data_IF_109606934162
#
_entry.id   IF_109606934162
#
_cell.length_a   1.000
_cell.length_b   1.000
_cell.length_c   1.000
_cell.angle_alpha   90.00
_cell.angle_beta   90.00
_cell.angle_gamma   90.00
#
_symmetry.space_group_name_H-M   'P 1'
#
loop_
_entity.id
_entity.type
_entity.pdbx_description
1 polymer ?
#
# COMPACT_ATOMS: atom_id res chain seq x y z
N UNK A 1 -9.36 25.49 -17.92
CA UNK A 1 -8.34 24.98 -17.32
C UNK A 1 -8.93 24.27 -16.18
N UNK A 2 -9.63 24.43 -15.36
CA UNK A 2 -10.29 23.71 -14.28
C UNK A 2 -10.46 22.90 -14.77
N UNK A 3 -11.30 22.28 -15.91
CA UNK A 3 -11.90 20.70 -16.34
C UNK A 3 -10.31 19.91 -16.88
N UNK A 4 -9.01 20.97 -16.80
CA UNK A 4 -7.96 20.14 -17.42
C UNK A 4 -7.26 19.66 -15.85
N UNK A 5 -7.43 20.42 -15.06
CA UNK A 5 -6.64 20.03 -13.53
C UNK A 5 -7.50 18.99 -12.85
N UNK A 6 -9.11 19.30 -13.10
CA UNK A 6 -10.19 17.85 -12.61
C UNK A 6 -9.24 16.35 -13.50
N UNK A 7 -9.23 16.36 -14.47
CA UNK A 7 -8.85 15.01 -15.16
C UNK A 7 -7.37 15.34 -14.81
N UNK A 8 -6.38 15.77 -14.43
CA UNK A 8 -5.46 15.53 -13.82
C UNK A 8 -4.84 15.04 -12.48
N UNK A 9 -6.36 15.73 -11.51
CA UNK A 9 -6.22 14.93 -10.15
C UNK A 9 -6.95 13.53 -10.13
N UNK A 10 -7.78 13.59 -11.59
CA UNK A 10 -8.77 11.97 -11.52
C UNK A 10 -7.16 11.17 -11.94
N UNK A 11 -6.71 11.55 -13.02
CA UNK A 11 -5.42 10.80 -13.00
C UNK A 11 -4.79 10.06 -12.25
N UNK A 12 -4.01 11.25 -11.32
CA UNK A 12 -3.65 11.02 -10.34
C UNK A 12 -3.85 10.16 -9.24
N UNK A 13 -5.37 10.32 -8.79
CA UNK A 13 -5.69 9.31 -8.20
C UNK A 13 -6.04 8.10 -8.30
N UNK A 14 -6.05 7.72 -9.81
CA UNK A 14 -6.54 6.76 -10.54
C UNK A 14 -4.76 5.81 -10.88
N UNK A 15 -3.77 6.58 -10.69
CA UNK A 15 -2.39 6.03 -10.44
C UNK A 15 -2.04 6.25 -9.15
N UNK A 16 -2.34 6.14 -8.27
CA UNK A 16 -2.08 5.96 -6.60
C UNK A 16 -3.37 4.92 -6.28
N UNK A 17 -4.16 4.99 -6.71
CA UNK A 17 -4.81 3.22 -6.85
C UNK A 17 -4.55 1.75 -7.32
N UNK A 18 -3.83 2.02 -8.90
CA UNK A 18 -3.27 1.28 -9.72
C UNK A 18 -1.91 0.87 -8.78
N UNK A 19 -0.98 1.71 -8.89
CA UNK A 19 -0.02 1.62 -7.45
C UNK A 19 -0.43 0.25 -6.35
N UNK A 20 -1.21 0.96 -5.63
CA UNK A 20 -1.61 0.27 -4.48
C UNK A 20 -1.74 -1.32 -4.88
N UNK A 21 -3.11 -1.24 -5.70
CA UNK A 21 -3.83 -2.74 -5.62
C UNK A 21 -3.23 -3.50 -7.02
N UNK A 22 -3.03 -2.59 -8.24
CA UNK A 22 -2.92 -3.33 -9.40
C UNK A 22 -1.28 -3.62 -10.24
N UNK A 23 -0.71 -2.88 -9.61
CA UNK A 23 1.07 -2.86 -9.98
C UNK A 23 1.78 -3.47 -9.36
N UNK A 24 2.44 -4.55 -10.38
CA UNK A 24 3.20 -5.96 -9.87
C UNK A 24 4.15 -4.96 -8.79
N UNK A 25 4.87 -5.49 -7.86
CA UNK A 25 5.84 -4.64 -6.85
C UNK A 25 7.61 -4.66 -7.72
N UNK A 26 7.77 -5.37 -8.22
CA UNK A 26 9.00 -4.97 -9.25
C UNK A 26 8.44 -3.84 -10.29
N UNK A 27 7.65 -3.76 -11.06
CA UNK A 27 7.40 -2.54 -11.88
C UNK A 27 6.93 -1.44 -11.35
N UNK A 28 6.32 -1.06 -10.14
CA UNK A 28 6.32 0.05 -9.58
C UNK A 28 7.23 1.12 -9.49
N UNK A 29 8.01 0.78 -9.30
CA UNK A 29 9.52 1.46 -9.07
C UNK A 29 9.61 2.16 -10.36
N UNK A 30 9.35 1.74 -11.59
CA UNK A 30 9.82 2.14 -13.13
C UNK A 30 8.92 3.33 -13.30
N UNK A 31 7.36 3.03 -13.01
CA UNK A 31 6.26 3.54 -12.91
C UNK A 31 6.14 5.20 -12.23
N UNK A 32 6.71 4.45 -11.09
CA UNK A 32 6.83 6.02 -10.29
C UNK A 32 7.64 6.82 -10.65
N UNK A 33 8.99 6.35 -11.05
CA UNK A 33 10.22 7.64 -11.15
C UNK A 33 9.01 8.02 -12.80
N UNK A 34 8.62 7.46 -13.61
CA UNK A 34 8.37 7.80 -15.26
C UNK A 34 7.07 9.26 -14.73
N UNK A 35 5.88 8.57 -13.77
CA UNK A 35 4.72 9.59 -13.21
C UNK A 35 5.70 10.61 -12.56
N UNK A 36 6.53 10.80 -11.58
CA UNK A 36 7.97 11.58 -10.86
C UNK A 36 8.10 12.58 -11.90
N UNK A 37 9.03 12.35 -13.12
CA UNK A 37 9.04 12.72 -14.46
C UNK A 37 8.01 13.40 -15.11
N UNK A 38 7.16 13.12 -15.27
CA UNK A 38 5.93 13.96 -15.80
C UNK A 38 5.69 15.09 -15.20
N UNK A 39 5.33 14.67 -14.08
CA UNK A 39 5.03 15.55 -12.86
C UNK A 39 6.25 16.80 -12.99
N UNK A 40 7.24 16.77 -12.41
CA UNK A 40 8.52 18.08 -12.92
C UNK A 40 8.60 18.72 -14.15
N UNK A 41 8.26 17.87 -14.74
CA UNK A 41 8.01 18.51 -16.58
C UNK A 41 7.13 19.24 -16.40
N UNK A 42 6.11 19.24 -16.52
CA UNK A 42 4.65 19.56 -16.12
C UNK A 42 4.92 21.04 -15.32
N UNK A 43 5.29 20.77 -13.95
CA UNK A 43 5.72 21.58 -12.97
C UNK A 43 6.70 22.70 -13.88
N UNK A 44 7.47 22.06 -14.22
CA UNK A 44 8.69 23.62 -14.84
C UNK A 44 8.06 24.39 -15.89
N UNK A 45 7.24 23.56 -16.36
CA UNK A 45 6.46 24.45 -17.78
C UNK A 45 5.50 25.44 -17.38
N UNK A 46 4.69 25.22 -15.96
CA UNK A 46 4.35 25.88 -14.86
C UNK A 46 4.77 26.95 -14.64
N UNK A 47 6.01 26.72 -13.84
CA UNK A 47 6.47 28.02 -13.58
C UNK A 47 7.24 28.32 -14.44
N UNK A 48 7.58 28.20 -15.56
CA UNK A 48 8.22 29.45 -16.55
C UNK A 48 6.74 30.04 -17.24
N UNK A 49 5.84 29.40 -17.61
CA UNK A 49 4.79 30.13 -17.90
C UNK A 49 4.03 31.21 -17.09
N UNK A 50 4.56 30.91 -15.67
CA UNK A 50 4.06 32.14 -14.62
C UNK A 50 4.53 32.86 -14.46
N UNK A 51 5.96 33.02 -14.32
CA UNK A 51 7.09 34.39 -14.78
C UNK A 51 6.79 34.98 -16.14
N UNK A 52 6.92 34.54 -16.96
CA UNK A 52 6.39 35.07 -18.37
C UNK A 52 5.34 36.10 -18.18
N UNK A 53 3.86 35.44 -17.20
CA UNK A 53 2.82 36.19 -17.09
C UNK A 53 2.73 36.82 -15.82
N UNK A 54 3.46 37.35 -14.90
CA UNK A 54 3.58 37.61 -13.96
C UNK A 54 2.98 38.84 -13.60
N UNK A 55 3.39 39.83 -15.08
CA UNK A 55 2.81 41.33 -14.83
C UNK A 55 0.86 41.10 -14.61
N UNK A 56 0.24 39.84 -15.38
CA UNK A 56 -1.25 39.95 -15.50
C UNK A 56 -1.56 38.15 -15.02
N UNK A 57 -1.20 38.00 -14.08
CA UNK A 57 -1.49 36.92 -12.97
C UNK A 57 -2.72 36.70 -12.44
N UNK A 58 -3.22 35.63 -13.23
CA UNK A 58 -4.36 35.10 -13.09
C UNK A 58 -4.43 34.44 -12.10
N UNK A 59 -5.48 33.97 -11.00
CA UNK A 59 -5.27 33.27 -9.87
C UNK A 59 -5.63 31.92 -10.45
N UNK A 60 -6.19 31.25 -11.77
CA UNK A 60 -6.09 30.14 -12.23
C UNK A 60 -4.74 29.47 -12.34
N UNK A 61 -4.05 30.44 -12.78
CA UNK A 61 -2.36 30.04 -13.27
C UNK A 61 -1.91 29.51 -11.65
N UNK A 62 -1.70 30.69 -10.72
CA UNK A 62 -1.54 30.24 -9.30
C UNK A 62 -1.69 28.73 -9.05
N UNK A 63 -2.95 28.77 -8.70
CA UNK A 63 -4.25 27.74 -8.37
C UNK A 63 -3.29 26.01 -9.39
N UNK A 64 -3.29 26.16 -10.60
CA UNK A 64 -2.39 25.16 -11.47
C UNK A 64 -1.19 24.76 -10.93
N UNK A 65 -0.66 25.73 -10.75
CA UNK A 65 0.82 26.08 -10.04
C UNK A 65 1.05 25.23 -8.66
N UNK A 66 0.20 25.74 -8.11
CA UNK A 66 0.19 24.83 -6.49
C UNK A 66 -0.46 23.82 -6.65
N UNK A 67 -1.79 22.81 -7.34
CA UNK A 67 -2.07 21.55 -7.27
C UNK A 67 -1.12 20.85 -7.96
N UNK A 68 -0.38 21.29 -9.57
CA UNK A 68 1.10 20.48 -9.78
C UNK A 68 1.87 20.13 -9.02
N UNK A 69 2.09 21.10 -7.70
CA UNK A 69 3.32 21.21 -7.50
C UNK A 69 2.74 20.34 -5.45
N UNK A 70 1.21 20.33 -5.47
CA UNK A 70 1.03 19.77 -4.17
C UNK A 70 1.32 17.65 -4.71
N UNK A 71 0.93 17.57 -5.96
CA UNK A 71 0.49 16.33 -6.44
C UNK A 71 2.35 15.80 -6.86
N UNK A 72 2.63 16.81 -7.05
CA UNK A 72 4.34 16.06 -7.34
C UNK A 72 4.91 15.90 -6.01
N UNK A 73 4.77 16.78 -4.75
CA UNK A 73 4.88 16.65 -3.67
C UNK A 73 4.61 15.48 -2.97
N UNK A 74 2.94 15.27 -3.25
CA UNK A 74 2.15 13.98 -2.68
C UNK A 74 3.01 12.26 -3.33
N UNK A 75 3.47 12.81 -4.52
CA UNK A 75 3.86 11.44 -5.18
C UNK A 75 5.77 11.49 -4.92
N UNK A 76 6.29 12.26 -4.59
CA UNK A 76 8.29 12.54 -4.03
C UNK A 76 7.95 11.60 -2.58
N UNK A 77 8.78 10.51 -2.87
CA UNK A 77 9.74 9.58 -1.82
C UNK A 77 8.66 9.23 -0.54
N UNK A 78 9.12 10.25 0.57
CA UNK A 78 8.55 9.94 1.48
C UNK A 78 7.35 10.42 1.94
N UNK A 79 6.86 11.63 0.56
CA UNK A 79 5.54 11.88 0.90
C UNK A 79 4.16 10.90 0.63
N UNK A 80 5.09 10.18 -0.47
CA UNK A 80 3.85 8.81 -1.35
C UNK A 80 3.68 8.22 0.07
N UNK A 81 3.85 7.82 1.26
CA UNK A 81 3.47 7.12 2.34
C UNK A 81 2.07 7.75 2.52
N UNK A 82 2.20 8.63 2.76
CA UNK A 82 0.38 9.89 2.70
C UNK A 82 -0.91 9.09 1.75
N UNK A 83 -0.74 9.05 0.48
CA UNK A 83 -1.49 8.92 -0.37
C UNK A 83 -1.59 7.44 -0.30
N UNK A 84 -0.62 6.56 -0.05
CA UNK A 84 -0.37 5.03 0.26
C UNK A 84 -0.99 4.64 1.61
N UNK A 85 -1.03 5.22 2.87
CA UNK A 85 -1.87 5.03 4.34
C UNK A 85 -3.06 5.25 3.91
N UNK A 86 -3.82 6.00 2.96
CA UNK A 86 -5.02 6.63 2.68
C UNK A 86 -5.61 4.84 2.18
N UNK A 87 -4.71 4.73 1.29
CA UNK A 87 -5.40 3.26 0.29
C UNK A 87 -5.64 2.46 0.86
N UNK A 88 -4.06 1.90 2.18
CA UNK A 88 -3.91 1.45 2.77
C UNK A 88 -5.43 0.76 3.81
N UNK A 89 -5.82 2.27 4.40
CA UNK A 89 -7.30 2.30 5.53
C UNK A 89 -8.33 1.82 4.94
N UNK A 90 -8.67 2.47 3.27
CA UNK A 90 -10.13 1.96 2.41
C UNK A 90 -9.27 0.49 2.36
N UNK A 91 -8.79 -0.03 1.53
CA UNK A 91 -8.31 -1.27 1.62
C UNK A 91 -9.03 -2.42 2.82
N UNK A 92 -8.07 -1.90 3.99
CA UNK A 92 -8.62 -2.52 5.60
C UNK A 92 -9.80 -2.87 5.42
N UNK A 93 -10.68 -1.83 5.75
CA UNK A 93 -12.07 -1.85 5.06
C UNK A 93 -13.14 -2.67 4.36
N UNK A 94 -12.39 -1.73 2.99
CA UNK A 94 -13.08 -2.81 1.67
C UNK A 94 -12.96 -4.71 1.42
N UNK A 95 -11.82 -4.79 1.84
CA UNK A 95 -11.52 -6.01 2.31
C UNK A 95 -11.66 -7.00 3.53
N UNK A 96 -12.22 -6.24 4.68
CA UNK A 96 -11.93 -6.90 6.16
C UNK A 96 -12.85 -7.80 6.21
N UNK A 97 -13.77 -8.41 6.21
CA UNK A 97 -14.76 -9.17 5.45
C UNK A 97 -14.81 -10.78 4.73
N UNK A 98 -13.79 -10.62 3.61
CA UNK A 98 -13.19 -11.71 3.05
C UNK A 98 -11.85 -11.72 3.95
N UNK A 99 -11.00 -10.94 4.49
CA UNK A 99 -9.70 -11.29 5.21
C UNK A 99 -10.23 -12.37 6.36
N UNK A 100 -11.36 -11.38 6.91
CA UNK A 100 -11.92 -13.01 8.13
C UNK A 100 -12.10 -14.23 7.81
N UNK A 101 -12.97 -14.53 6.39
CA UNK A 101 -13.12 -15.47 5.67
C UNK A 101 -11.98 -16.45 5.54
N UNK A 102 -10.88 -15.61 4.97
CA UNK A 102 -10.16 -15.90 4.69
C UNK A 102 -9.13 -17.12 6.17
N UNK A 103 -8.87 -15.96 6.92
CA UNK A 103 -8.82 -16.58 8.48
C UNK A 103 -9.48 -17.69 9.06
N UNK A 104 -10.40 -17.65 8.61
CA UNK A 104 -11.39 -19.03 9.56
C UNK A 104 -11.24 -19.99 8.27
N UNK A 105 -11.31 -19.84 6.76
CA UNK A 105 -10.78 -21.30 6.47
C UNK A 105 -9.45 -21.62 6.11
N UNK A 106 -8.36 -21.11 7.13
CA UNK A 106 -7.07 -21.18 6.83
C UNK A 106 -6.71 -22.31 8.59
N UNK A 107 -7.80 -21.36 9.33
CA UNK A 107 -8.25 -22.23 10.86
C UNK A 107 -8.50 -23.25 10.93
N UNK A 108 -9.77 -23.45 10.19
CA UNK A 108 -10.14 -24.77 10.07
C UNK A 108 -9.58 -25.83 9.09
N UNK A 109 -8.53 -25.30 8.18
CA UNK A 109 -7.56 -26.52 7.60
C UNK A 109 -8.06 -26.55 6.33
N UNK A 110 -9.41 -25.69 5.61
CA UNK A 110 -9.91 -25.95 4.28
C UNK A 110 -8.74 -24.97 3.58
N UNK A 111 -8.01 -24.11 3.77
CA UNK A 111 -6.77 -23.35 2.97
C UNK A 111 -5.58 -23.92 3.98
N UNK A 112 -4.67 -24.59 3.32
CA UNK A 112 -3.18 -24.67 2.97
C UNK A 112 -1.85 -24.33 2.28
N UNK A 113 -1.12 -24.35 2.99
CA UNK A 113 -0.05 -23.62 1.96
C UNK A 113 0.04 -24.86 0.20
N UNK A 114 0.31 -24.56 -0.63
CA UNK A 114 -0.36 -24.50 -1.75
C UNK A 114 0.90 -24.73 -3.38
N UNK A 115 2.24 -24.11 -2.43
CA UNK A 115 2.59 -23.90 -3.75
C UNK A 115 4.20 -24.69 -3.39
N UNK A 116 4.73 -25.15 -4.57
CA UNK A 116 6.52 -25.86 -4.51
C UNK A 116 6.71 -25.47 -2.95
N UNK A 117 7.32 -24.60 -2.81
CA UNK A 117 8.21 -24.29 -2.10
C UNK A 117 8.18 -24.52 0.02
N UNK A 118 7.08 -25.16 -0.08
CA UNK A 118 6.70 -25.36 1.28
C UNK A 118 6.98 -24.29 2.50
N UNK A 119 6.64 -22.93 1.99
CA UNK A 119 7.33 -21.95 2.87
C UNK A 119 6.25 -21.20 3.57
N UNK A 120 5.01 -21.74 3.65
CA UNK A 120 3.90 -21.50 4.60
C UNK A 120 2.92 -20.60 3.45
N UNK A 121 3.36 -20.42 2.09
CA UNK A 121 2.83 -19.45 0.95
C UNK A 121 1.69 -20.20 0.70
N UNK A 122 0.41 -19.25 0.50
CA UNK A 122 -0.69 -20.33 0.00
C UNK A 122 -1.38 -18.85 -0.71
N UNK A 123 -1.23 -19.42 -2.16
CA UNK A 123 -1.99 -18.55 -2.93
C UNK A 123 -3.34 -18.59 -3.42
N UNK A 124 -4.21 -17.72 -3.19
CA UNK A 124 -5.68 -17.70 -2.97
C UNK A 124 -6.39 -17.93 -4.74
N UNK A 125 -7.24 -18.87 -4.76
CA UNK A 125 -7.87 -19.01 -5.94
C UNK A 125 -8.63 -17.86 -6.96
N UNK A 126 -9.03 -16.27 -6.55
CA UNK A 126 -9.54 -15.57 -7.05
C UNK A 126 -8.44 -14.15 -7.50
N UNK A 127 -9.07 -13.48 -8.50
CA UNK A 127 -7.89 -12.57 -9.18
C UNK A 127 -8.83 -11.57 -8.23
N UNK A 128 -9.98 -11.19 -8.23
CA UNK A 128 -10.47 -9.85 -7.39
C UNK A 128 -11.58 -10.36 -6.23
N UNK A 129 -11.58 -9.17 -5.42
CA UNK A 129 -10.65 -8.32 -5.17
C UNK A 129 -9.65 -8.73 -4.23
N UNK A 130 -8.54 -8.38 -4.62
CA UNK A 130 -7.20 -8.28 -3.92
C UNK A 130 -7.55 -8.04 -2.96
N UNK A 131 -7.14 -9.34 -2.03
CA UNK A 131 -7.22 -9.31 0.00
C UNK A 131 -5.46 -9.03 0.10
N UNK A 132 -4.54 -9.16 -0.15
CA UNK A 132 -2.93 -9.21 -0.15
C UNK A 132 -2.27 -8.70 -1.01
N UNK A 133 -1.69 -7.48 -1.06
CA UNK A 133 -1.10 -7.18 -2.25
C UNK A 133 -0.02 -7.99 -2.70
N UNK A 134 0.41 -7.74 -3.52
CA UNK A 134 1.72 -8.82 -4.35
C UNK A 134 1.50 -10.56 -4.82
N UNK A 135 0.16 -10.52 -5.60
CA UNK A 135 -0.17 -11.82 -6.21
C UNK A 135 -1.73 -12.48 -5.57
N UNK A 136 -2.09 -11.87 -4.64
CA UNK A 136 -2.87 -12.24 -3.57
C UNK A 136 -2.28 -13.80 -2.93
N UNK A 137 -1.29 -13.77 -2.98
CA UNK A 137 -1.16 -14.46 -1.80
C UNK A 137 -1.45 -14.07 -0.57
N UNK A 138 -1.28 -15.40 0.32
CA UNK A 138 -0.91 -15.06 2.05
C UNK A 138 -0.06 -16.03 2.19
N UNK A 139 0.69 -15.50 3.63
CA UNK A 139 1.87 -16.28 4.26
C UNK A 139 0.84 -16.60 5.51
N UNK A 140 0.94 -18.20 5.80
CA UNK A 140 0.56 -19.52 7.02
C UNK A 140 1.54 -19.30 7.67
N UNK A 141 2.11 -18.88 9.25
CA UNK A 141 2.76 -19.18 9.78
C UNK A 141 2.32 -20.17 10.79
N UNK A 142 2.49 -21.37 10.42
CA UNK A 142 2.36 -22.72 11.62
C UNK A 142 3.24 -23.14 13.12
N UNK A 143 2.72 -23.01 13.97
CA UNK A 143 3.62 -23.47 14.80
C UNK A 143 4.43 -25.27 14.88
N UNK A 144 4.79 -25.57 15.67
CA UNK A 144 5.59 -27.27 15.74
C UNK A 144 4.51 -28.22 15.80
N UNK A 145 3.13 -28.06 16.26
CA UNK A 145 2.27 -29.14 16.17
C UNK A 145 1.28 -29.40 14.95
N UNK A 146 1.54 -28.29 13.25
CA UNK A 146 1.15 -28.03 12.71
C UNK A 146 -0.38 -27.45 12.71
N UNK A 147 -0.25 -26.15 14.22
CA UNK A 147 -1.71 -25.63 13.99
C UNK A 147 -0.84 -24.08 13.54
N UNK A 148 -2.24 -23.21 13.17
CA UNK A 148 -2.52 -22.28 12.72
C UNK A 148 -1.57 -21.11 13.90
N UNK A 149 -0.25 -20.27 13.59
CA UNK A 149 -0.25 -19.07 14.52
C UNK A 149 -0.18 -18.01 14.02
N UNK A 150 0.00 -17.57 12.99
CA UNK A 150 -0.62 -16.53 12.40
C UNK A 150 -0.80 -16.59 10.71
N UNK A 151 -1.78 -15.61 10.15
CA UNK A 151 -1.89 -15.57 8.63
C UNK A 151 -1.76 -14.20 8.69
N UNK A 152 -0.82 -13.47 7.54
CA UNK A 152 -0.27 -12.79 6.77
C UNK A 152 -0.57 -12.51 5.83
N UNK A 153 -0.94 -11.28 5.45
CA UNK A 153 -1.70 -10.61 4.43
C UNK A 153 -0.90 -9.41 3.86
N UNK A 154 0.25 -9.72 2.81
CA UNK A 154 0.69 -8.38 2.49
C UNK A 154 -0.15 -7.27 1.93
N UNK A 155 0.60 -5.86 2.30
CA UNK A 155 0.49 -4.92 2.06
C UNK A 155 1.27 -4.09 1.14
N UNK A 156 2.56 -4.80 1.61
CA UNK A 156 3.77 -4.59 0.46
C UNK A 156 4.82 -5.57 0.59
N UNK A 157 5.33 -6.07 -0.54
CA UNK A 157 6.24 -7.43 -0.89
C UNK A 157 7.47 -7.09 0.00
N UNK A 158 7.82 -5.72 -0.26
CA UNK A 158 9.48 -5.15 -0.21
C UNK A 158 9.65 -5.57 -1.67
N UNK A 159 9.98 -4.66 -1.56
CA UNK A 159 11.46 -4.97 -3.08
C UNK A 159 12.87 -3.83 -3.05
N UNK A 160 14.25 -4.70 -3.06
CA UNK A 160 15.40 -3.91 -2.51
C UNK A 160 15.93 -3.72 -0.71
N UNK A 161 15.99 -2.34 -0.71
CA UNK A 161 15.80 -2.16 0.96
C UNK A 161 14.13 -1.27 1.17
N UNK A 162 13.29 -1.65 0.30
CA UNK A 162 11.95 -1.76 1.11
C UNK A 162 11.50 -2.78 1.80
N UNK A 163 10.63 -2.07 2.94
CA UNK A 163 10.16 -3.33 4.44
C UNK A 163 9.18 -3.83 3.48
N UNK A 164 9.04 -5.08 4.18
CA UNK A 164 7.70 -5.73 3.61
C UNK A 164 6.84 -5.18 4.54
N UNK A 165 5.06 -5.02 4.59
CA UNK A 165 4.31 -4.56 5.15
C UNK A 165 2.97 -5.71 5.12
N UNK A 166 2.50 -5.79 6.29
CA UNK A 166 1.56 -6.61 6.71
C UNK A 166 0.24 -6.27 7.43
N UNK A 167 -0.89 -7.17 7.22
CA UNK A 167 -1.56 -7.19 8.18
C UNK A 167 -1.74 -8.47 8.78
N UNK A 168 -1.70 -8.48 10.33
CA UNK A 168 -1.42 -9.81 10.18
C UNK A 168 -2.42 -10.12 11.41
N UNK A 169 -3.04 -11.33 11.29
CA UNK A 169 -4.12 -12.10 11.90
C UNK A 169 -3.14 -12.96 13.50
N UNK A 170 -3.31 -13.03 14.25
CA UNK A 170 -3.19 -14.11 15.14
C UNK A 170 -4.25 -14.58 16.41
N UNK A 171 -3.86 -15.52 16.73
CA UNK A 171 -4.71 -16.16 17.96
C UNK A 171 -3.42 -16.59 19.33
N UNK A 172 -2.27 -16.62 18.67
CA UNK A 172 -1.11 -16.98 19.72
C UNK A 172 -0.77 -16.13 20.42
N UNK A 173 -0.62 -16.57 22.03
CA UNK A 173 -0.30 -15.75 22.75
C UNK A 173 0.99 -15.59 22.60
N UNK A 174 2.26 -15.79 22.34
CA UNK A 174 3.38 -15.74 22.00
C UNK A 174 3.64 -14.67 20.80
N UNK A 175 3.05 -15.01 19.80
CA UNK A 175 2.73 -13.61 18.37
C UNK A 175 2.16 -12.66 18.51
N UNK A 176 1.20 -12.25 19.79
CA UNK A 176 0.73 -10.91 20.00
C UNK A 176 1.52 -10.55 20.66
N UNK A 177 2.50 -11.30 21.67
CA UNK A 177 3.48 -10.61 22.74
C UNK A 177 4.69 -9.94 22.07
N UNK A 178 5.25 -10.86 20.64
CA UNK A 178 6.19 -10.44 19.29
C UNK A 178 5.45 -9.30 18.89
N UNK A 179 4.26 -9.36 18.47
CA UNK A 179 3.79 -8.42 17.92
C UNK A 179 3.52 -6.89 18.27
N UNK A 180 3.46 -6.98 19.62
CA UNK A 180 3.07 -5.89 20.86
C UNK A 180 4.22 -5.15 20.87
N UNK A 181 5.63 -5.90 21.31
CA UNK A 181 7.15 -5.51 21.42
C UNK A 181 7.41 -4.44 19.90
N UNK A 182 6.94 -4.82 18.80
CA UNK A 182 7.29 -3.89 17.46
C UNK A 182 6.95 -3.21 17.71
N UNK A 183 5.11 -2.92 18.22
CA UNK A 183 4.36 -1.73 18.22
C UNK A 183 5.28 -0.91 19.18
N UNK A 184 5.51 -1.53 20.37
CA UNK A 184 5.93 -0.15 21.14
C UNK A 184 7.22 0.13 20.84
N UNK A 185 8.16 -0.67 20.11
CA UNK A 185 9.29 -0.02 19.55
C UNK A 185 9.28 1.01 18.35
N UNK A 186 8.90 0.50 17.94
CA UNK A 186 8.47 1.79 16.75
C UNK A 186 7.03 1.68 16.21
N UNK A 187 5.75 2.63 17.00
CA UNK A 187 4.52 2.85 16.77
C UNK A 187 4.09 3.73 15.68
N UNK A 188 5.34 4.46 15.47
CA UNK A 188 4.96 4.72 13.77
C UNK A 188 5.02 4.48 12.86
N UNK A 189 5.84 3.16 12.62
CA UNK A 189 5.29 2.13 11.67
C UNK A 189 4.70 0.81 11.73
N UNK A 190 4.24 0.14 13.37
CA UNK A 190 3.61 -0.59 14.01
C UNK A 190 2.35 -0.14 15.11
N UNK A 191 1.48 -0.46 14.45
CA UNK A 191 -0.21 -0.41 15.52
C UNK A 191 -0.89 -1.97 15.36
N UNK A 192 -1.95 -2.06 16.36
CA UNK A 192 -2.73 -2.67 16.76
C UNK A 192 -3.77 -1.92 15.93
N UNK A 193 -4.70 -3.03 14.74
CA UNK A 193 -5.68 -2.36 14.52
C UNK A 193 -7.13 -2.23 15.26
N UNK A 194 -7.38 -3.79 15.32
CA UNK A 194 -8.53 -4.35 16.24
C UNK A 194 -7.99 -5.53 16.99
N UNK A 195 -8.86 -6.50 18.00
CA UNK A 195 -8.78 -7.77 18.40
C UNK A 195 -8.26 -8.79 17.18
N UNK A 196 -6.95 -9.30 17.73
CA UNK A 196 -6.30 -10.13 16.81
C UNK A 196 -5.28 -9.41 15.88
N UNK A 197 -5.95 -8.29 15.06
CA UNK A 197 -5.10 -7.88 14.27
C UNK A 197 -4.62 -6.80 14.38
N UNK A 198 -3.37 -6.99 13.84
CA UNK A 198 -1.88 -5.93 13.55
C UNK A 198 -1.67 -5.45 12.24
N UNK A 199 -1.04 -4.15 12.12
CA UNK A 199 -0.30 -3.70 11.01
C UNK A 199 1.11 -3.67 11.71
N UNK A 200 2.06 -4.23 10.60
CA UNK A 200 3.42 -4.36 10.97
C UNK A 200 4.29 -4.44 9.56
N UNK A 201 5.12 -3.89 10.10
CA UNK A 201 6.45 -3.27 9.05
C UNK A 201 7.44 -4.26 8.93
N UNK A 202 8.46 -5.16 8.66
CA UNK A 202 8.89 -5.69 8.94
C UNK A 202 10.30 -5.51 7.81
N UNK A 203 11.30 -5.24 8.33
CA UNK A 203 12.67 -4.64 7.71
C UNK A 203 13.41 -5.45 7.50
N UNK A 204 13.94 -6.65 6.55
CA UNK A 204 14.24 -7.74 6.10
C UNK A 204 16.34 -7.53 6.88
#
# INVERSE_FOLDING_TARGET
>A
MKKKLIVLIITWLVFVASDYFILPYFVQPLIWILFCLVLVVLLIIQIVKTIKERKNLKLIRVSTLSTIFILFFMTFYNFNEIPHLIMEKIDWHVSYQKRNQIVKEVINGKLKSNTKMHNGICKLSFEFPIVSNGGNDILIDKNKDDQTRAVHFWISRGFFDSPQIYFVYTHDAETKRHLQNMIESRPEYNWKIEENWYRITERL
#
